data_IF_048772825709
#
_entry.id   IF_048772825709
#
_cell.length_a   1.000
_cell.length_b   1.000
_cell.length_c   1.000
_cell.angle_alpha   90.00
_cell.angle_beta   90.00
_cell.angle_gamma   90.00
#
_symmetry.space_group_name_H-M   'P 1'
#
loop_
_entity.id
_entity.type
_entity.pdbx_description
1 polymer ?
#
# COMPACT_ATOMS: atom_id res chain seq x y z
N UNK A 1 -14.56 -23.69 41.38
CA UNK A 1 -13.99 -24.68 40.95
C UNK A 1 -14.08 -24.56 38.81
N UNK A 2 -13.31 -24.27 38.21
CA UNK A 2 -13.43 -24.03 37.10
C UNK A 2 -13.61 -24.87 35.75
N UNK A 3 -14.83 -25.23 35.35
CA UNK A 3 -15.27 -26.11 34.20
C UNK A 3 -15.36 -25.72 33.24
N UNK A 4 -13.99 -25.61 32.56
CA UNK A 4 -13.55 -24.65 31.37
C UNK A 4 -12.85 -26.16 30.47
N UNK A 5 -14.26 -26.66 29.62
CA UNK A 5 -13.25 -27.75 28.37
C UNK A 5 -12.05 -27.32 27.83
N UNK A 6 -11.23 -28.59 27.62
CA UNK A 6 -9.86 -27.89 27.05
C UNK A 6 -10.30 -27.63 25.29
N UNK A 7 -11.42 -28.15 25.14
CA UNK A 7 -11.92 -27.51 23.88
C UNK A 7 -12.41 -26.30 23.50
N UNK A 8 -13.23 -25.96 24.78
CA UNK A 8 -13.79 -24.49 25.03
C UNK A 8 -12.39 -23.26 25.11
N UNK A 9 -11.47 -24.03 26.37
CA UNK A 9 -10.06 -22.65 26.32
C UNK A 9 -9.47 -23.04 24.93
N UNK A 10 -9.27 -24.11 24.23
CA UNK A 10 -8.47 -23.91 22.27
C UNK A 10 -9.16 -23.20 22.07
N UNK A 11 -10.43 -22.91 21.68
CA UNK A 11 -11.59 -22.18 20.96
C UNK A 11 -11.26 -20.73 20.98
N UNK A 12 -11.22 -20.61 22.86
CA UNK A 12 -11.06 -18.97 23.29
C UNK A 12 -9.56 -18.28 22.72
N UNK A 13 -8.78 -19.15 23.41
CA UNK A 13 -7.61 -18.89 22.75
C UNK A 13 -7.15 -18.43 21.15
N UNK A 14 -8.15 -19.55 19.80
CA UNK A 14 -7.72 -19.36 18.99
C UNK A 14 -8.14 -17.86 18.16
N UNK A 15 -9.74 -17.78 18.99
CA UNK A 15 -10.34 -16.52 18.82
C UNK A 15 -9.64 -15.34 19.29
N UNK A 16 -9.44 -15.26 20.12
CA UNK A 16 -8.50 -14.29 20.94
C UNK A 16 -7.31 -13.63 19.69
N UNK A 17 -6.76 -15.05 19.15
CA UNK A 17 -5.14 -15.15 18.17
C UNK A 17 -6.05 -13.83 17.07
N UNK A 18 -6.88 -14.64 16.56
CA UNK A 18 -7.80 -13.92 15.62
C UNK A 18 -7.64 -12.56 15.35
N UNK A 19 -8.26 -12.14 16.90
CA UNK A 19 -8.55 -10.70 16.93
C UNK A 19 -7.31 -9.90 17.16
N UNK A 20 -6.54 -10.37 17.68
CA UNK A 20 -5.31 -9.61 17.53
C UNK A 20 -4.61 -9.24 16.21
N UNK A 21 -4.81 -10.05 15.54
CA UNK A 21 -3.85 -10.25 14.14
C UNK A 21 -5.35 -9.69 12.88
N UNK A 22 -6.19 -9.58 13.54
CA UNK A 22 -7.59 -8.43 12.95
C UNK A 22 -7.05 -6.90 13.28
N UNK A 23 -5.93 -6.81 14.21
CA UNK A 23 -6.04 -5.38 14.45
C UNK A 23 -4.83 -4.66 13.66
N UNK A 24 -3.96 -5.29 12.78
CA UNK A 24 -2.67 -4.79 12.40
C UNK A 24 -3.23 -3.93 11.34
N UNK A 25 -2.82 -2.83 11.06
CA UNK A 25 -3.22 -1.73 9.97
C UNK A 25 -2.54 -2.45 8.67
N UNK A 26 -3.05 -2.91 7.83
CA UNK A 26 -3.23 -3.06 6.19
C UNK A 26 -2.48 -1.49 5.89
N UNK A 27 -1.51 -1.52 6.18
CA UNK A 27 -0.50 -0.08 5.61
C UNK A 27 -0.61 -0.74 4.37
N UNK A 28 -0.61 0.34 3.17
CA UNK A 28 -1.35 0.36 2.09
C UNK A 28 0.86 0.38 1.52
N UNK A 29 1.29 -0.93 0.77
CA UNK A 29 2.64 -0.85 1.01
C UNK A 29 2.95 0.18 0.02
N UNK A 30 2.96 1.83 0.53
CA UNK A 30 3.43 2.94 -0.56
C UNK A 30 4.94 3.10 -0.58
N UNK A 31 5.69 2.31 0.39
CA UNK A 31 7.06 2.26 0.27
C UNK A 31 8.54 1.61 -0.09
N UNK A 32 7.91 0.33 -0.80
CA UNK A 32 8.51 0.21 -2.01
C UNK A 32 8.28 0.65 -3.41
N UNK A 33 7.47 1.32 -3.79
CA UNK A 33 7.63 2.43 -4.91
C UNK A 33 8.46 3.88 -4.74
N UNK A 34 9.30 4.24 -3.42
CA UNK A 34 9.99 5.92 -3.47
C UNK A 34 10.59 6.08 -4.55
N UNK A 35 11.01 5.22 -5.38
CA UNK A 35 11.67 5.61 -6.47
C UNK A 35 11.20 5.18 -7.57
N UNK A 36 10.25 5.89 -8.85
CA UNK A 36 9.54 5.41 -9.76
C UNK A 36 8.33 5.60 -10.14
N UNK A 37 7.62 5.91 -8.67
CA UNK A 37 6.85 6.34 -8.67
C UNK A 37 5.72 7.29 -9.11
N UNK A 38 4.91 7.32 -9.23
CA UNK A 38 3.95 8.55 -10.20
C UNK A 38 3.51 9.55 -8.44
N UNK A 39 3.25 8.94 -7.60
CA UNK A 39 3.05 9.63 -6.56
C UNK A 39 4.14 10.64 -5.85
N UNK A 40 5.64 10.36 -6.48
CA UNK A 40 6.95 11.10 -6.15
C UNK A 40 6.34 12.93 -6.62
N UNK A 41 7.38 13.61 -5.71
CA UNK A 41 6.96 15.19 -6.02
C UNK A 41 7.57 15.68 -7.43
N UNK A 42 8.79 15.12 -8.01
CA UNK A 42 8.80 14.86 -9.19
C UNK A 42 9.53 13.69 -10.20
N UNK A 43 8.63 14.08 -11.54
CA UNK A 43 8.83 12.40 -12.37
C UNK A 43 10.44 12.25 -12.69
N UNK A 44 11.46 12.50 -11.55
CA UNK A 44 12.88 12.68 -11.83
C UNK A 44 13.39 10.96 -12.21
N UNK A 45 13.01 9.97 -12.11
CA UNK A 45 12.91 8.65 -12.32
C UNK A 45 12.70 8.28 -13.94
N UNK A 46 11.35 8.88 -14.61
CA UNK A 46 11.26 8.84 -15.80
C UNK A 46 12.23 9.34 -16.93
N UNK A 47 12.23 9.18 -18.05
CA UNK A 47 13.09 9.86 -19.11
C UNK A 47 11.67 9.71 -20.23
N UNK A 48 11.69 10.69 -21.35
CA UNK A 48 11.68 10.55 -22.39
C UNK A 48 12.48 9.81 -23.47
N UNK A 49 11.73 9.67 -24.32
CA UNK A 49 11.94 8.77 -25.34
C UNK A 49 12.32 9.99 -26.50
N UNK A 50 11.90 9.42 -27.65
CA UNK A 50 11.88 10.20 -28.94
C UNK A 50 11.41 11.03 -29.00
N UNK A 51 11.20 11.95 -28.07
CA UNK A 51 10.17 13.40 -28.34
C UNK A 51 11.24 14.35 -28.83
N UNK A 52 10.79 15.78 -29.37
CA UNK A 52 11.54 16.30 -29.74
C UNK A 52 12.40 17.23 -28.42
N UNK A 53 13.54 17.81 -28.93
CA UNK A 53 14.33 18.44 -28.07
C UNK A 53 13.27 19.80 -26.92
N UNK A 54 13.39 19.58 -25.93
CA UNK A 54 12.18 20.83 -24.67
C UNK A 54 11.26 20.25 -24.65
N UNK A 55 10.57 19.18 -24.39
CA UNK A 55 10.02 18.50 -24.10
C UNK A 55 10.14 18.32 -22.07
N UNK A 56 9.65 18.50 -21.58
CA UNK A 56 9.21 18.64 -20.08
C UNK A 56 7.96 17.41 -19.44
N UNK A 57 8.44 16.39 -18.23
CA UNK A 57 7.94 15.17 -18.04
C UNK A 57 6.90 16.43 -16.90
N UNK A 58 6.01 15.89 -16.17
CA UNK A 58 5.49 16.48 -15.57
C UNK A 58 3.93 15.34 -15.42
N UNK A 59 3.23 15.36 -13.61
CA UNK A 59 2.80 14.51 -13.45
C UNK A 59 1.17 15.12 -13.28
N UNK A 60 0.35 14.73 -14.17
CA UNK A 60 -1.13 15.08 -13.85
C UNK A 60 -2.46 14.54 -12.99
N UNK A 61 -2.92 15.17 -12.32
CA UNK A 61 -3.57 15.02 -11.50
C UNK A 61 -4.87 15.07 -11.36
N UNK A 62 -5.43 15.15 -12.96
CA UNK A 62 -6.66 14.98 -13.35
C UNK A 62 -7.43 13.97 -14.37
N UNK A 63 -6.28 12.93 -14.96
CA UNK A 63 -6.40 11.98 -15.18
C UNK A 63 -5.46 11.07 -14.64
N UNK A 64 -5.93 9.50 -14.31
CA UNK A 64 -5.39 8.40 -13.43
C UNK A 64 -6.06 7.55 -13.11
N UNK A 65 -5.38 6.16 -13.61
CA UNK A 65 -5.93 5.30 -13.21
C UNK A 65 -6.02 4.33 -12.05
N UNK A 66 -5.18 4.57 -10.79
CA UNK A 66 -5.25 4.93 -10.01
C UNK A 66 -4.10 5.62 -8.84
N UNK A 67 -4.90 5.61 -7.76
CA UNK A 67 -3.64 6.74 -7.15
C UNK A 67 -4.51 8.08 -7.16
N UNK A 68 -3.25 9.13 -7.37
CA UNK A 68 -3.25 10.74 -7.88
C UNK A 68 -2.72 11.36 -8.60
N UNK A 69 -1.81 10.22 -9.66
CA UNK A 69 -0.99 11.31 -10.33
C UNK A 69 -0.51 10.03 -11.72
N UNK A 70 -0.63 10.77 -12.44
CA UNK A 70 0.15 10.15 -14.23
C UNK A 70 1.20 10.75 -15.19
N UNK A 71 1.49 10.40 -16.15
CA UNK A 71 2.50 11.29 -17.08
C UNK A 71 1.71 10.90 -18.36
#
# INVERSE_FOLDING_TARGET
>A
MNIISNKFRWCMGLCFFILIASQVPLFPQSGINEFGSFEQVLPSYWTKGTEPSGATLSWATDEFISMGKSL
#
